data_IF_478762663338
#
_entry.id   IF_478762663338
#
_cell.length_a   1.000
_cell.length_b   1.000
_cell.length_c   1.000
_cell.angle_alpha   90.00
_cell.angle_beta   90.00
_cell.angle_gamma   90.00
#
_symmetry.space_group_name_H-M   'P 1'
#
loop_
_entity.id
_entity.type
_entity.pdbx_description
1 polymer ?
#
# COMPACT_ATOMS: atom_id res chain seq x y z
N UNK A 1 -10.42 7.05 8.59
CA UNK A 1 -9.15 6.27 8.51
C UNK A 1 -9.63 4.61 8.63
N UNK A 2 -10.50 4.84 9.28
CA UNK A 2 -11.07 2.99 9.69
C UNK A 2 -11.49 2.78 7.87
N UNK A 3 -12.39 3.15 7.67
CA UNK A 3 -13.26 3.05 6.36
C UNK A 3 -11.99 2.64 5.22
N UNK A 4 -11.01 3.56 5.04
CA UNK A 4 -10.12 3.69 4.35
C UNK A 4 -9.16 2.26 4.43
N UNK A 5 -8.87 2.29 5.58
CA UNK A 5 -7.89 1.19 6.09
C UNK A 5 -9.05 -0.62 5.69
N UNK A 6 -9.88 -0.52 5.90
CA UNK A 6 -10.70 -1.89 4.91
C UNK A 6 -11.07 -1.88 3.99
N UNK A 7 -11.29 -0.76 3.22
CA UNK A 7 -11.18 -0.47 1.21
C UNK A 7 -9.97 -0.87 0.93
N UNK A 8 -9.11 -0.32 1.41
CA UNK A 8 -7.52 -0.79 0.59
C UNK A 8 -6.96 -2.05 1.13
N UNK A 9 -7.31 -2.62 2.65
CA UNK A 9 -7.02 -4.18 2.67
C UNK A 9 -8.38 -4.93 1.23
N UNK A 10 -9.72 -4.57 1.56
CA UNK A 10 -10.31 -5.34 0.16
C UNK A 10 -9.67 -5.44 -1.51
N UNK A 11 -9.05 -3.63 -1.83
CA UNK A 11 -8.32 -3.67 -3.33
C UNK A 11 -6.64 -4.66 -3.17
N UNK A 12 -6.43 -4.80 -1.90
CA UNK A 12 -5.01 -5.65 -1.75
C UNK A 12 -5.58 -7.05 -2.07
N UNK A 13 -6.82 -7.65 -1.44
CA UNK A 13 -7.26 -8.86 -1.34
C UNK A 13 -7.97 -9.32 -2.90
N UNK A 14 -7.97 -8.21 -3.53
CA UNK A 14 -8.85 -8.23 -5.21
C UNK A 14 -7.39 -8.19 -6.10
N UNK A 15 -6.55 -7.78 -5.58
CA UNK A 15 -4.82 -7.77 -6.33
C UNK A 15 -4.45 -8.96 -5.99
N UNK A 16 -4.16 -9.64 -4.98
CA UNK A 16 -4.12 -11.03 -5.24
C UNK A 16 -5.35 -12.36 -5.64
N UNK A 17 -6.21 -12.01 -5.68
CA UNK A 17 -7.04 -12.78 -6.45
C UNK A 17 -6.85 -12.74 -7.45
N UNK A 18 -7.02 -11.83 -8.43
CA UNK A 18 -6.38 -11.46 -9.64
C UNK A 18 -5.34 -12.05 -10.08
N UNK A 19 -4.11 -11.86 -9.56
CA UNK A 19 -2.78 -12.92 -9.96
C UNK A 19 -3.29 -14.38 -9.49
N UNK A 20 -4.06 -14.96 -8.53
CA UNK A 20 -4.70 -16.65 -8.88
C UNK A 20 -5.08 -16.37 -9.70
N UNK A 21 -5.28 -15.90 -10.62
CA UNK A 21 -6.10 -16.03 -11.80
C UNK A 21 -5.40 -17.18 -13.44
N UNK A 22 -5.90 -17.25 -13.96
CA UNK A 22 -4.65 -17.60 -15.22
C UNK A 22 -5.01 -16.67 -16.11
N UNK A 23 -5.46 -15.12 -15.84
CA UNK A 23 -5.64 -14.34 -17.16
C UNK A 23 -3.97 -13.61 -17.68
N UNK A 24 -3.13 -13.86 -17.12
CA UNK A 24 -1.89 -14.08 -17.75
C UNK A 24 -1.22 -12.62 -17.42
N UNK A 25 -0.53 -11.57 -18.43
CA UNK A 25 -0.49 -10.25 -18.56
C UNK A 25 -1.25 -8.95 -18.12
N UNK A 26 -2.74 -9.11 -18.72
CA UNK A 26 -4.20 -8.02 -18.25
C UNK A 26 -4.11 -8.15 -16.82
N UNK A 27 -4.10 -9.84 -16.19
CA UNK A 27 -4.57 -9.77 -14.90
C UNK A 27 -3.40 -9.03 -14.03
N UNK A 28 -2.29 -9.17 -14.29
CA UNK A 28 -0.82 -8.65 -13.68
C UNK A 28 -0.92 -7.03 -13.39
N UNK A 29 -1.39 -6.52 -14.77
CA UNK A 29 -1.35 -5.25 -14.25
C UNK A 29 -2.98 -4.63 -13.46
N UNK A 30 -4.01 -5.48 -13.93
CA UNK A 30 -5.17 -4.95 -12.76
C UNK A 30 -4.58 -5.30 -11.80
N UNK A 31 -3.77 -6.35 -11.18
CA UNK A 31 -3.50 -6.56 -9.82
C UNK A 31 -2.17 -5.42 -9.05
N UNK A 32 -1.80 -5.55 -10.11
CA UNK A 32 -0.36 -4.15 -9.47
C UNK A 32 -1.14 -2.79 -9.09
N UNK A 33 -2.17 -2.63 -9.96
CA UNK A 33 -3.14 -1.25 -10.24
C UNK A 33 -3.97 -1.32 -8.79
N UNK A 34 -4.68 -2.74 -8.26
CA UNK A 34 -5.45 -2.79 -6.93
C UNK A 34 -4.45 -2.78 -6.04
N UNK A 35 -3.22 -3.16 -6.05
CA UNK A 35 -2.59 -3.13 -4.74
C UNK A 35 -2.12 -2.31 -4.29
N UNK A 36 -1.72 -1.21 -5.62
CA UNK A 36 -1.12 -0.14 -5.65
C UNK A 36 -2.00 0.81 -4.59
N UNK A 37 -3.21 1.00 -4.74
CA UNK A 37 -4.28 1.75 -4.91
C UNK A 37 -4.60 0.70 -3.33
N UNK A 38 -4.62 0.05 -3.05
CA UNK A 38 -5.11 -0.62 -1.79
C UNK A 38 -4.03 -0.07 -0.72
N UNK A 39 -2.56 -0.41 -1.20
CA UNK A 39 -1.56 -0.16 0.00
C UNK A 39 -1.23 1.15 0.69
N UNK A 40 -1.42 2.59 -0.77
CA UNK A 40 -1.54 3.55 -0.60
C UNK A 40 -3.05 4.00 0.62
N UNK A 41 -3.74 3.20 0.73
CA UNK A 41 -5.03 3.69 1.54
C UNK A 41 -4.88 2.89 2.42
N UNK A 42 -4.24 1.86 2.81
CA UNK A 42 -4.22 1.25 4.12
C UNK A 42 -2.71 1.63 5.02
N UNK A 43 -1.60 1.73 4.53
CA UNK A 43 -0.16 1.80 5.37
C UNK A 43 -0.38 2.49 5.81
N UNK A 44 -0.70 4.29 5.12
CA UNK A 44 -0.08 5.45 6.00
C UNK A 44 -1.50 5.74 7.37
N UNK A 45 -2.91 4.84 6.96
CA UNK A 45 -3.77 5.19 7.79
C UNK A 45 -3.60 4.10 9.18
N UNK A 46 -2.84 2.87 8.78
CA UNK A 46 -2.68 2.00 10.19
C UNK A 46 -1.83 2.73 10.96
N UNK A 47 -0.92 3.34 10.41
CA UNK A 47 0.20 3.74 11.33
C UNK A 47 -0.31 5.00 12.03
N UNK A 48 -0.91 5.61 11.50
CA UNK A 48 -1.96 6.65 11.91
C UNK A 48 -2.39 6.26 13.19
N UNK A 49 -3.54 5.23 12.91
CA UNK A 49 -4.66 4.39 13.97
C UNK A 49 -3.80 4.05 14.83
N UNK A 50 -2.20 3.71 15.00
CA UNK A 50 -1.45 3.16 15.65
C UNK A 50 -1.15 4.06 16.97
N UNK A 51 -0.63 5.43 16.03
CA UNK A 51 -0.27 6.91 16.85
C UNK A 51 -1.41 7.38 17.64
N UNK A 52 -2.94 6.70 17.40
CA UNK A 52 -3.92 7.33 18.07
C UNK A 52 -4.07 6.34 19.37
N UNK A 53 -3.93 5.34 19.58
CA UNK A 53 -3.90 4.53 20.89
C UNK A 53 -3.50 5.29 21.81
N UNK A 54 -2.38 5.77 21.95
CA UNK A 54 -1.87 6.81 22.88
C UNK A 54 -1.50 8.26 22.76
N UNK A 55 -1.84 8.91 23.94
CA UNK A 55 -2.04 10.48 23.98
C UNK A 55 -0.39 10.69 24.04
N UNK A 56 -0.28 12.23 23.61
CA UNK A 56 1.07 12.61 22.79
C UNK A 56 2.10 12.89 23.80
N UNK A 57 1.91 12.79 24.72
CA UNK A 57 2.59 12.44 25.81
C UNK A 57 2.94 11.27 27.04
N UNK A 58 2.36 10.02 26.45
CA UNK A 58 2.06 8.87 26.46
C UNK A 58 3.31 8.54 25.98
N UNK A 59 4.69 7.53 27.63
CA UNK A 59 5.87 7.22 27.08
C UNK A 59 5.82 5.92 26.35
N UNK A 60 4.60 5.02 26.55
CA UNK A 60 4.51 4.04 25.91
C UNK A 60 4.10 3.84 24.28
N UNK A 61 3.87 5.36 23.68
CA UNK A 61 3.54 5.37 22.15
C UNK A 61 5.17 4.93 21.74
N UNK A 62 6.37 5.35 21.80
CA UNK A 62 7.44 4.74 21.11
C UNK A 62 7.61 3.50 21.34
N UNK A 63 6.98 2.39 22.55
CA UNK A 63 7.12 0.86 22.75
C UNK A 63 6.12 0.42 21.77
N UNK A 64 4.59 1.15 21.69
CA UNK A 64 3.75 0.84 20.88
C UNK A 64 3.76 0.56 19.37
N UNK A 65 4.66 1.94 18.84
CA UNK A 65 5.39 1.46 17.72
C UNK A 65 6.70 0.75 17.25
N UNK A 66 7.37 0.52 18.01
CA UNK A 66 8.51 -1.12 18.26
C UNK A 66 7.74 -1.92 17.94
N UNK A 67 6.67 -1.88 18.59
CA UNK A 67 5.94 -3.15 18.81
C UNK A 67 5.29 -3.98 17.26
N UNK A 68 4.61 -2.53 16.66
CA UNK A 68 3.94 -2.44 15.48
C UNK A 68 4.93 -3.18 14.55
N UNK A 69 6.22 -2.60 14.55
CA UNK A 69 7.59 -2.66 13.36
C UNK A 69 8.13 -3.92 13.85
N UNK A 70 8.24 -4.99 14.50
CA UNK A 70 8.41 -6.05 14.86
C UNK A 70 7.53 -7.28 14.12
N UNK A 71 5.88 -6.69 14.15
CA UNK A 71 5.03 -7.30 13.90
C UNK A 71 5.38 -7.13 12.21
N UNK A 72 5.88 -6.14 11.69
CA UNK A 72 5.87 -5.99 9.82
C UNK A 72 6.90 -7.20 9.74
N UNK A 73 8.03 -6.85 10.77
CA UNK A 73 9.34 -7.39 10.00
C UNK A 73 9.46 -9.19 10.29
N UNK A 74 7.94 -9.60 11.60
CA UNK A 74 8.12 -10.87 11.42
C UNK A 74 7.05 -11.22 10.03
N UNK A 75 6.12 -10.27 9.50
CA UNK A 75 5.28 -10.90 8.38
C UNK A 75 6.10 -10.78 7.20
N UNK A 76 7.02 -9.95 7.24
CA UNK A 76 8.20 -9.86 6.13
C UNK A 76 9.08 -11.48 5.94
N UNK A 77 9.42 -11.72 7.17
CA UNK A 77 10.19 -12.99 7.21
C UNK A 77 9.02 -14.26 7.06
N UNK A 78 8.65 -14.36 7.44
CA UNK A 78 7.53 -15.44 6.96
C UNK A 78 6.96 -15.49 6.22
N UNK A 79 6.26 -14.71 5.27
CA UNK A 79 5.87 -14.66 3.63
C UNK A 79 6.37 -15.48 3.00
N UNK A 80 8.03 -14.94 2.55
CA UNK A 80 8.18 -15.44 1.88
C UNK A 80 8.32 -17.12 1.63
N UNK A 81 8.99 -17.38 3.22
CA UNK A 81 8.72 -18.89 3.38
C UNK A 81 7.17 -19.63 2.84
N UNK A 82 6.14 -18.76 3.56
CA UNK A 82 4.97 -19.54 3.43
C UNK A 82 4.84 -19.73 1.80
N UNK A 83 4.73 -18.29 1.36
CA UNK A 83 3.80 -17.88 -0.32
C UNK A 83 5.13 -17.82 -1.57
N UNK A 84 6.30 -17.96 -1.14
CA UNK A 84 7.52 -18.30 -2.23
C UNK A 84 7.46 -19.62 -2.10
N UNK A 85 7.86 -20.98 -1.09
CA UNK A 85 7.79 -21.93 -0.66
C UNK A 85 6.66 -22.74 -2.01
N UNK A 86 5.17 -22.40 -2.10
CA UNK A 86 4.03 -22.60 -2.32
C UNK A 86 4.46 -22.25 -4.13
N UNK A 87 4.65 -21.03 -4.01
CA UNK A 87 4.69 -20.28 -5.28
C UNK A 87 5.58 -20.83 -6.42
N UNK A 88 6.51 -21.39 -5.97
CA UNK A 88 7.88 -21.46 -6.72
C UNK A 88 7.87 -23.40 -6.52
N UNK A 89 7.50 -23.90 -5.67
CA UNK A 89 7.85 -25.07 -5.41
C UNK A 89 6.68 -25.90 -6.31
N UNK A 90 5.20 -25.35 -6.10
CA UNK A 90 4.10 -25.95 -6.48
C UNK A 90 3.55 -25.19 -7.44
N UNK A 91 3.19 -24.03 -7.59
CA UNK A 91 2.22 -23.14 -8.51
C UNK A 91 1.98 -21.62 -8.18
N UNK A 92 2.22 -20.72 -8.93
CA UNK A 92 2.51 -19.59 -8.41
C UNK A 92 0.86 -18.84 -8.39
N UNK A 93 -0.22 -19.35 -9.00
CA UNK A 93 -1.51 -19.19 -8.70
C UNK A 93 -1.91 -19.51 -7.28
N UNK A 94 -1.59 -20.74 -6.60
CA UNK A 94 -1.57 -20.92 -5.35
C UNK A 94 -0.89 -19.94 -4.77
N UNK A 95 0.30 -19.73 -4.80
CA UNK A 95 1.23 -18.92 -4.04
C UNK A 95 0.27 -17.39 -3.52
N UNK A 96 -0.19 -16.53 -4.94
CA UNK A 96 -1.33 -15.96 -4.99
C UNK A 96 -2.44 -16.04 -4.16
N UNK A 97 -2.75 -16.90 -4.25
CA UNK A 97 -4.29 -17.76 -3.46
C UNK A 97 -3.77 -17.12 -1.65
N UNK A 98 -2.62 -17.61 -0.93
CA UNK A 98 -1.98 -17.47 -0.33
C UNK A 98 -1.70 -16.82 0.45
N UNK A 99 -1.65 -15.26 -0.55
CA UNK A 99 -1.53 -14.34 -0.29
C UNK A 99 -2.84 -13.43 -0.09
N UNK A 100 -3.43 -14.03 -0.83
CA UNK A 100 -5.25 -13.30 -0.53
C UNK A 100 -5.86 -13.62 0.60
N UNK A 101 -5.25 -15.18 1.11
CA UNK A 101 -6.12 -15.52 2.43
C UNK A 101 -5.76 -14.61 3.28
N UNK A 102 -4.19 -14.47 3.31
CA UNK A 102 -3.43 -14.10 4.65
C UNK A 102 -4.21 -12.16 4.70
N UNK A 103 -4.19 -11.83 3.97
CA UNK A 103 -5.01 -10.64 3.52
C UNK A 103 -6.15 -10.83 3.81
N UNK A 104 -7.30 -11.45 3.73
CA UNK A 104 -8.16 -11.67 4.37
C UNK A 104 -8.43 -11.98 6.15
N UNK A 105 -7.51 -12.91 6.40
CA UNK A 105 -7.16 -12.67 7.57
C UNK A 105 -6.71 -12.00 8.50
N UNK A 106 -6.42 -10.69 8.04
CA UNK A 106 -5.61 -9.54 8.16
C UNK A 106 -6.66 -8.29 8.72
N UNK A 107 -7.59 -8.74 7.58
CA UNK A 107 -8.86 -7.44 7.34
C UNK A 107 -9.62 -7.89 8.72
N UNK A 108 -9.70 -9.53 9.01
CA UNK A 108 -10.93 -9.83 9.67
C UNK A 108 -10.26 -9.46 11.27
N UNK A 109 -8.77 -10.00 11.67
CA UNK A 109 -8.43 -9.39 12.84
C UNK A 109 -8.54 -7.93 13.42
N UNK A 110 -8.65 -7.38 11.93
CA UNK A 110 -8.48 -5.68 12.49
C UNK A 110 -9.74 -5.52 12.44
N UNK A 111 -10.53 -5.93 11.53
CA UNK A 111 -12.11 -5.53 11.94
C UNK A 111 -12.80 -5.80 13.55
N UNK A 112 -12.37 -7.17 13.74
CA UNK A 112 -12.31 -8.05 15.26
C UNK A 112 -12.12 -7.03 16.48
N UNK A 113 -10.51 -6.57 16.09
CA UNK A 113 -10.07 -6.45 17.48
C UNK A 113 -10.32 -4.97 17.24
N UNK A 114 -10.85 -3.69 16.21
CA UNK A 114 -11.76 -2.82 16.52
C UNK A 114 -12.48 -2.81 16.79
N UNK A 115 -13.31 -3.56 16.71
CA UNK A 115 -14.97 -3.61 17.29
C UNK A 115 -14.95 -3.80 18.63
N UNK A 116 -13.97 -4.48 19.15
CA UNK A 116 -14.11 -5.02 20.62
C UNK A 116 -13.32 -3.73 21.34
N UNK A 117 -12.20 -3.22 21.37
CA UNK A 117 -11.43 -2.33 21.84
C UNK A 117 -11.26 -1.04 21.79
N UNK A 118 -11.25 -0.54 20.20
CA UNK A 118 -11.22 0.56 19.89
C UNK A 118 -12.68 0.90 18.74
N UNK A 119 -13.61 1.24 19.34
CA UNK A 119 -14.76 1.43 18.48
C UNK A 119 -14.81 2.91 17.63
N UNK A 120 -14.09 3.96 18.46
CA UNK A 120 -14.22 5.42 18.42
C UNK A 120 -13.20 5.79 17.38
N UNK A 121 -11.63 5.07 17.45
CA UNK A 121 -10.36 5.55 16.29
C UNK A 121 -10.77 5.46 14.80
N UNK A 122 -10.13 6.29 14.52
CA UNK A 122 -10.26 6.86 12.93
C UNK A 122 -11.53 6.67 12.08
N UNK A 123 -12.71 7.07 13.13
CA UNK A 123 -14.24 7.48 12.58
C UNK A 123 -13.98 8.94 11.67
N UNK A 124 -13.55 9.94 12.82
CA UNK A 124 -13.30 11.05 12.12
C UNK A 124 -11.61 11.49 11.20
N UNK A 125 -11.39 12.34 10.51
CA UNK A 125 -10.28 12.56 10.14
C UNK A 125 -9.26 13.24 10.88
N UNK A 126 -8.31 13.06 11.40
CA UNK A 126 -7.54 13.42 12.29
C UNK A 126 -6.55 14.62 11.78
N UNK A 127 -6.71 15.20 10.56
CA UNK A 127 -6.61 16.79 10.32
C UNK A 127 -7.32 16.37 9.16
N UNK A 128 -8.37 17.73 9.03
CA UNK A 128 -9.10 18.20 8.05
C UNK A 128 -8.63 18.68 7.13
N UNK A 129 -8.13 18.94 5.73
CA UNK A 129 -7.97 19.96 5.19
C UNK A 129 -8.53 21.28 4.95
N UNK A 130 -8.51 21.95 5.34
CA UNK A 130 -8.83 23.30 4.99
C UNK A 130 -9.19 23.17 3.23
N UNK A 131 -10.14 24.17 2.93
CA UNK A 131 -10.32 24.51 1.54
C UNK A 131 -9.27 25.48 0.98
N UNK A 132 -8.47 26.55 1.61
CA UNK A 132 -7.18 26.48 1.20
C UNK A 132 -6.43 25.37 0.96
N UNK A 133 -5.80 25.10 1.71
CA UNK A 133 -4.80 23.63 1.76
C UNK A 133 -5.12 23.05 0.84
N UNK A 134 -6.28 22.56 0.64
CA UNK A 134 -6.76 21.13 -0.70
C UNK A 134 -6.67 22.45 -1.79
N UNK A 135 -7.10 23.26 -2.08
CA UNK A 135 -6.57 23.80 -3.51
C UNK A 135 -5.14 24.20 -3.28
N UNK A 136 -4.32 24.00 -2.69
CA UNK A 136 -2.74 24.70 -2.55
C UNK A 136 -2.34 23.00 -2.79
N UNK A 137 -2.56 21.82 -2.46
CA UNK A 137 -2.45 20.93 -2.81
C UNK A 137 -2.45 19.74 -4.22
N UNK A 138 -4.08 20.15 -4.46
CA UNK A 138 -4.48 20.00 -6.12
C UNK A 138 -3.18 21.06 -6.87
N UNK A 139 -3.07 21.60 -6.43
CA UNK A 139 -2.35 22.90 -7.81
C UNK A 139 -0.92 22.23 -7.51
N UNK A 140 0.04 21.86 -6.62
CA UNK A 140 1.00 20.86 -6.24
C UNK A 140 0.78 19.79 -6.78
N UNK A 141 -0.18 19.22 -6.86
CA UNK A 141 -0.23 17.96 -7.11
C UNK A 141 -0.84 18.09 -9.23
N UNK A 142 -1.11 19.24 -9.94
CA UNK A 142 -1.58 19.56 -10.80
C UNK A 142 0.08 19.57 -11.72
N UNK A 143 0.46 20.56 -11.14
CA UNK A 143 2.14 20.89 -11.43
C UNK A 143 3.18 19.83 -11.48
N UNK A 144 3.40 18.93 -10.45
CA UNK A 144 3.98 17.74 -10.35
C UNK A 144 3.59 16.52 -11.15
N UNK A 145 1.93 16.20 -11.92
CA UNK A 145 1.75 15.65 -12.91
C UNK A 145 2.39 16.41 -14.08
N UNK A 146 1.92 17.63 -14.13
CA UNK A 146 2.38 18.29 -15.27
C UNK A 146 4.35 18.22 -15.45
N UNK A 147 5.04 17.92 -14.68
CA UNK A 147 6.32 18.45 -14.45
C UNK A 147 6.88 16.42 -15.45
N UNK A 148 5.98 15.67 -14.70
CA UNK A 148 5.94 14.39 -14.92
C UNK A 148 5.80 13.82 -16.24
N UNK A 149 4.73 14.65 -16.99
CA UNK A 149 4.48 14.18 -18.25
C UNK A 149 5.66 15.05 -19.18
N UNK A 150 5.54 16.08 -19.01
CA UNK A 150 6.66 17.10 -19.41
C UNK A 150 8.24 16.17 -20.06
N UNK A 151 8.73 15.85 -18.78
CA UNK A 151 10.02 14.66 -18.23
C UNK A 151 10.05 13.34 -18.89
N UNK A 152 8.84 12.66 -18.70
CA UNK A 152 8.36 11.82 -19.86
C UNK A 152 8.71 11.83 -21.38
N UNK A 153 7.90 12.80 -21.76
CA UNK A 153 7.92 13.54 -23.09
C UNK A 153 9.24 13.98 -23.67
N UNK A 154 9.90 14.16 -23.12
CA UNK A 154 11.48 15.13 -22.73
C UNK A 154 12.38 13.82 -23.21
N UNK A 155 12.47 12.61 -22.51
CA UNK A 155 13.53 11.50 -22.36
C UNK A 155 12.75 10.44 -23.00
N UNK A 156 11.51 10.65 -24.02
CA UNK A 156 11.15 9.97 -25.23
C UNK A 156 11.77 10.64 -26.36
N UNK A 157 11.41 11.92 -26.92
CA UNK A 157 12.49 12.58 -27.60
C UNK A 157 13.46 12.61 -27.60
N UNK A 158 14.23 12.52 -26.94
CA UNK A 158 15.91 12.87 -26.76
C UNK A 158 16.68 11.64 -26.97
N UNK A 159 16.03 10.23 -26.95
CA UNK A 159 16.40 8.82 -27.19
C UNK A 159 15.42 7.74 -27.29
N UNK A 160 14.73 7.91 -28.19
CA UNK A 160 13.37 6.65 -28.33
C UNK A 160 14.25 5.27 -28.45
N UNK A 161 15.35 4.96 -28.51
CA UNK A 161 15.97 3.65 -28.87
C UNK A 161 16.50 3.37 -26.95
N UNK A 162 16.46 4.15 -26.78
CA UNK A 162 17.35 3.70 -25.08
C UNK A 162 15.95 4.44 -24.07
N UNK A 163 14.68 4.73 -24.47
CA UNK A 163 14.08 5.16 -23.43
C UNK A 163 13.54 4.40 -22.85
N UNK A 164 13.30 3.31 -22.55
CA UNK A 164 13.00 2.64 -21.46
C UNK A 164 14.12 2.07 -20.03
N UNK A 165 15.60 2.29 -21.08
CA UNK A 165 16.67 2.30 -20.20
C UNK A 165 16.51 3.78 -19.53
N UNK A 166 16.71 4.38 -20.17
CA UNK A 166 16.53 6.06 -19.47
C UNK A 166 15.34 6.30 -18.64
N UNK A 167 14.66 5.94 -18.39
CA UNK A 167 12.89 6.01 -17.92
C UNK A 167 13.74 5.09 -16.68
N UNK A 168 14.10 3.16 -16.55
CA UNK A 168 14.26 2.67 -15.48
C UNK A 168 15.07 3.54 -14.57
N UNK A 169 16.66 4.31 -15.47
CA UNK A 169 17.34 5.00 -14.39
C UNK A 169 17.20 6.26 -13.46
N UNK A 170 16.48 7.18 -14.01
CA UNK A 170 15.50 8.19 -13.22
C UNK A 170 14.74 7.39 -12.05
N UNK A 171 13.79 6.63 -12.83
CA UNK A 171 13.28 5.89 -11.68
C UNK A 171 14.36 5.33 -10.57
N UNK A 172 15.14 4.89 -10.81
CA UNK A 172 16.23 4.05 -9.92
C UNK A 172 17.09 5.19 -8.94
N UNK A 173 17.38 6.25 -9.56
CA UNK A 173 17.87 7.30 -9.01
C UNK A 173 16.55 8.37 -8.27
N UNK A 174 15.18 8.21 -8.12
CA UNK A 174 14.39 8.43 -7.12
C UNK A 174 14.04 7.37 -6.53
N UNK A 175 14.07 5.98 -6.17
CA UNK A 175 13.60 5.45 -5.53
C UNK A 175 14.82 4.78 -4.68
N UNK A 176 16.30 5.53 -4.80
CA UNK A 176 17.08 5.19 -3.92
C UNK A 176 17.20 6.28 -3.47
#
# INVERSE_FOLDING_TARGET
ASRTIFLGGILITLGHIALATPFGLSSLFVALFLIILGTGMLKPNISNMVGHLYSKDDSRRDTGFNIFVVGINMGSLIAPLIVGTVGQGVNYHLGFSLAAIGMIFALFAYWYGRLRHFPEIGREPSNPMDSKARRNFLITLTIVVIVAIIGFFLLYQASPANFINNFINVLSIIGI
#
